data_IF_893816286024
#
_entry.id   IF_893816286024
#
_cell.length_a   1.000
_cell.length_b   1.000
_cell.length_c   1.000
_cell.angle_alpha   90.00
_cell.angle_beta   90.00
_cell.angle_gamma   90.00
#
_symmetry.space_group_name_H-M   'P 1'
#
loop_
_entity.id
_entity.type
_entity.pdbx_description
1 polymer ?
#
# COMPACT_ATOMS: atom_id res chain seq x y z
N UNK A 1 -9.33 16.39 0.94
CA UNK A 1 -8.28 15.69 1.58
C UNK A 1 -8.30 14.33 1.73
N UNK A 2 -7.66 14.03 0.52
CA UNK A 2 -7.36 12.42 0.99
C UNK A 2 -6.66 12.34 2.11
N UNK A 3 -7.06 10.74 2.65
CA UNK A 3 -6.61 10.51 4.34
C UNK A 3 -5.83 9.14 4.02
N UNK A 4 -4.58 9.16 3.98
CA UNK A 4 -4.22 7.47 3.89
C UNK A 4 -3.70 6.70 5.38
N UNK A 5 -4.41 5.63 5.86
CA UNK A 5 -4.02 5.08 6.84
C UNK A 5 -3.28 3.65 6.42
N UNK A 6 -2.80 2.91 7.69
CA UNK A 6 -2.51 1.57 7.39
C UNK A 6 -2.81 0.55 8.63
N UNK A 7 -2.57 -0.32 8.00
CA UNK A 7 -2.74 -1.68 9.27
C UNK A 7 -1.54 -1.55 9.43
N UNK A 8 -1.56 -2.67 11.09
CA UNK A 8 -0.27 -3.24 11.42
C UNK A 8 0.41 -3.85 10.46
N UNK A 9 0.10 -5.03 9.48
CA UNK A 9 0.93 -5.82 8.81
C UNK A 9 1.65 -4.70 7.80
N UNK A 10 0.15 -3.89 7.22
CA UNK A 10 1.37 -3.41 6.45
C UNK A 10 2.75 -2.92 6.75
N UNK A 11 2.58 -1.64 8.17
CA UNK A 11 3.87 -1.42 8.24
C UNK A 11 4.77 -2.27 8.82
N UNK A 12 4.64 -3.55 9.52
CA UNK A 12 5.50 -4.52 9.48
C UNK A 12 6.25 -5.22 8.50
N UNK A 13 5.35 -5.19 7.20
CA UNK A 13 6.00 -5.57 6.39
C UNK A 13 7.08 -4.27 5.58
N UNK A 14 6.11 -3.01 5.51
CA UNK A 14 7.47 -2.27 4.56
C UNK A 14 8.68 -2.09 5.89
N UNK A 15 8.60 -1.97 7.34
CA UNK A 15 9.75 -1.84 8.18
C UNK A 15 10.91 -2.84 7.98
N UNK A 16 10.25 -4.27 7.38
CA UNK A 16 11.10 -5.68 7.43
C UNK A 16 11.48 -5.20 5.72
N UNK A 17 11.30 -4.94 4.86
CA UNK A 17 11.30 -4.68 3.55
C UNK A 17 12.86 -3.16 4.06
N UNK A 18 12.82 -2.61 4.60
CA UNK A 18 13.90 -1.45 4.59
C UNK A 18 15.06 -1.66 5.39
N UNK A 19 14.88 -3.11 5.90
CA UNK A 19 16.02 -3.33 7.53
C UNK A 19 16.65 -4.74 6.06
N UNK A 20 16.39 -4.85 4.80
CA UNK A 20 16.77 -6.05 3.97
C UNK A 20 18.42 -5.56 3.75
N UNK A 21 19.17 -6.33 3.28
CA UNK A 21 20.56 -6.08 3.45
C UNK A 21 21.04 -5.25 2.36
N UNK A 22 22.24 -4.33 2.47
CA UNK A 22 22.33 -3.32 1.33
C UNK A 22 21.32 -2.22 1.08
N UNK A 23 20.30 -1.98 1.75
CA UNK A 23 19.10 -1.45 1.27
C UNK A 23 18.42 -1.42 -0.01
N UNK A 24 18.51 -2.94 -0.42
CA UNK A 24 17.59 -3.24 -1.88
C UNK A 24 16.86 -2.50 -1.95
N UNK A 25 15.47 -2.41 -1.25
CA UNK A 25 14.17 -2.20 -1.13
C UNK A 25 13.80 -0.70 -0.51
N UNK A 26 15.42 0.53 -0.47
CA UNK A 26 15.20 1.67 0.37
C UNK A 26 14.20 3.20 -0.41
N UNK A 27 14.26 2.41 -1.85
CA UNK A 27 13.29 3.31 -2.25
C UNK A 27 11.80 3.22 -2.32
N UNK A 28 11.73 2.15 -1.72
CA UNK A 28 10.03 1.95 -1.61
C UNK A 28 9.02 2.97 -0.87
N UNK A 29 9.21 3.41 0.05
CA UNK A 29 8.51 4.89 0.40
C UNK A 29 8.63 5.84 -0.31
N UNK A 30 9.36 6.05 -1.02
CA UNK A 30 9.62 7.27 -2.33
C UNK A 30 8.50 6.84 -3.37
N UNK A 31 8.64 5.09 -3.72
CA UNK A 31 7.53 5.11 -4.74
C UNK A 31 6.13 5.11 -4.27
N UNK A 32 5.72 5.02 -3.38
CA UNK A 32 4.35 4.83 -3.04
C UNK A 32 4.05 5.77 -3.02
N UNK A 33 4.91 6.95 -2.03
CA UNK A 33 4.61 8.87 -2.00
C UNK A 33 4.36 9.17 -3.70
N UNK A 34 5.44 9.00 -4.37
CA UNK A 34 5.03 9.56 -5.99
C UNK A 34 3.67 8.80 -6.46
N UNK A 35 3.27 7.53 -5.95
CA UNK A 35 2.06 6.70 -6.53
C UNK A 35 1.16 7.92 -6.22
N UNK A 36 0.99 8.26 -5.43
CA UNK A 36 -0.37 9.48 -4.48
C UNK A 36 -0.05 10.56 -4.35
N UNK A 37 0.86 10.71 -4.65
CA UNK A 37 1.49 12.64 -4.84
C UNK A 37 0.41 13.19 -5.75
N UNK A 38 -0.20 13.98 -5.88
CA UNK A 38 -0.88 14.80 -7.15
C UNK A 38 -2.41 14.00 -7.58
N UNK A 39 -2.60 12.74 -7.36
CA UNK A 39 -3.55 12.17 -7.48
C UNK A 39 -5.26 12.28 -7.06
N UNK A 40 -5.86 12.41 -7.59
CA UNK A 40 -7.43 12.75 -7.36
C UNK A 40 -8.06 11.52 -6.70
N UNK A 41 -8.82 11.60 -5.77
CA UNK A 41 -9.18 10.63 -5.22
C UNK A 41 -10.13 9.67 -6.16
N UNK A 42 -10.34 10.08 -7.28
CA UNK A 42 -11.19 9.24 -8.15
C UNK A 42 -10.02 8.65 -8.77
N UNK A 43 -9.09 9.32 -9.39
CA UNK A 43 -7.73 8.96 -9.82
C UNK A 43 -7.87 7.08 -9.33
N UNK A 44 -7.44 7.36 -7.81
CA UNK A 44 -7.12 6.19 -7.09
C UNK A 44 -7.71 5.35 -7.09
N UNK A 45 -9.37 5.72 -6.97
CA UNK A 45 -10.51 5.06 -7.18
C UNK A 45 -10.51 3.52 -8.51
N UNK A 46 -10.37 4.68 -9.24
CA UNK A 46 -10.61 4.14 -10.41
C UNK A 46 -9.35 3.51 -11.63
N UNK A 47 -8.39 2.89 -11.05
CA UNK A 47 -7.12 2.16 -10.90
C UNK A 47 -7.17 0.67 -11.66
N UNK A 48 -6.75 0.65 -12.73
CA UNK A 48 -7.43 -0.92 -13.75
C UNK A 48 -7.02 -1.54 -13.15
N UNK A 49 -5.86 -1.84 -12.54
CA UNK A 49 -5.57 -3.09 -10.94
C UNK A 49 -6.54 -3.12 -10.22
N UNK A 50 -7.48 -3.35 -10.32
CA UNK A 50 -8.63 -3.71 -9.19
C UNK A 50 -8.74 -4.57 -9.27
N UNK A 51 -8.92 -5.33 -8.25
CA UNK A 51 -9.26 -6.92 -7.65
C UNK A 51 -10.13 -6.97 -7.00
N UNK A 52 -10.92 -6.17 -6.18
CA UNK A 52 -11.99 -6.54 -5.59
C UNK A 52 -13.23 -5.34 -5.15
N UNK A 53 -14.44 -5.12 -5.49
CA UNK A 53 -14.91 -4.31 -5.23
C UNK A 53 -16.51 -4.99 -4.63
N UNK A 54 -16.98 -4.05 -3.24
CA UNK A 54 -18.49 -4.30 -3.24
C UNK A 54 -19.05 -2.99 -2.74
N UNK A 55 -19.95 -3.06 -2.25
CA UNK A 55 -20.72 -1.74 -2.32
C UNK A 55 -20.04 -0.68 -1.45
N UNK A 56 -19.39 -0.54 -0.78
CA UNK A 56 -18.51 0.24 0.02
C UNK A 56 -17.32 0.86 -0.02
N UNK A 57 -15.93 -0.15 -0.52
CA UNK A 57 -14.95 -0.12 -0.91
C UNK A 57 -14.56 -0.91 -2.26
N UNK A 58 -13.07 -0.37 -2.38
CA UNK A 58 -12.40 -0.67 -3.72
C UNK A 58 -11.38 -1.46 -3.56
N UNK A 59 -11.03 -2.66 -3.66
CA UNK A 59 -9.09 -3.15 -3.42
C UNK A 59 -8.73 -2.92 -4.48
N UNK A 60 -7.12 -2.21 -4.77
CA UNK A 60 -6.42 -2.11 -5.75
C UNK A 60 -4.93 -2.70 -5.61
N UNK A 61 -4.61 -3.48 -6.59
CA UNK A 61 -3.46 -4.26 -6.29
C UNK A 61 -1.93 -3.37 -7.38
N UNK A 62 -1.96 -2.16 -6.93
CA UNK A 62 -0.86 -1.38 -8.04
C UNK A 62 0.30 -1.31 -8.21
N UNK A 63 0.66 -1.47 -9.34
CA UNK A 63 2.19 -1.49 -9.64
C UNK A 63 2.76 -0.49 -9.44
N UNK A 64 4.19 -0.35 -8.79
CA UNK A 64 4.96 0.46 -8.48
C UNK A 64 6.25 0.31 -9.22
N UNK A 65 6.82 0.72 -10.18
CA UNK A 65 8.01 0.97 -10.28
C UNK A 65 9.33 0.97 -9.21
N UNK A 66 10.20 0.62 -9.07
CA UNK A 66 11.68 0.49 -8.54
C UNK A 66 12.36 1.47 -9.07
N UNK A 67 12.35 2.14 -9.24
CA UNK A 67 13.69 3.75 -9.70
C UNK A 67 14.85 3.43 -9.63
N UNK A 68 15.28 3.13 -8.23
CA UNK A 68 16.39 2.61 -6.98
C UNK A 68 17.23 1.50 -7.80
N UNK A 69 16.70 0.51 -8.27
CA UNK A 69 17.10 -0.94 -8.93
C UNK A 69 17.10 -1.06 -10.51
N UNK A 70 16.44 0.54 -11.04
CA UNK A 70 16.02 0.62 -12.55
C UNK A 70 15.06 -1.04 -12.92
N UNK A 71 14.06 -0.74 -12.34
CA UNK A 71 13.21 -1.89 -12.35
C UNK A 71 11.50 -1.16 -12.79
N UNK A 72 10.96 -1.13 -14.27
CA UNK A 72 9.97 -1.10 -14.51
C UNK A 72 8.64 -1.54 -13.21
N UNK A 73 7.81 -1.01 -13.71
CA UNK A 73 6.10 -0.78 -12.81
C UNK A 73 5.92 -2.75 -13.03
N UNK A 74 6.26 -3.38 -13.68
CA UNK A 74 6.38 -5.14 -14.05
C UNK A 74 6.83 -5.69 -13.49
N UNK A 75 8.17 -5.10 -12.98
CA UNK A 75 8.95 -5.95 -12.13
C UNK A 75 9.13 -5.28 -10.86
N UNK A 76 8.54 -3.95 -10.16
CA UNK A 76 8.94 -3.51 -9.43
C UNK A 76 7.95 -3.98 -7.78
N UNK A 77 7.66 -2.86 -7.60
CA UNK A 77 6.47 -3.26 -5.91
C UNK A 77 4.70 -3.85 -6.18
N UNK A 78 4.28 -4.21 -5.88
CA UNK A 78 3.12 -4.26 -5.86
C UNK A 78 2.77 -3.62 -4.63
N UNK A 79 1.41 -2.55 -4.55
CA UNK A 79 0.46 -2.00 -3.05
C UNK A 79 -0.21 -2.54 -3.21
N UNK A 80 -0.93 -3.13 -2.24
CA UNK A 80 -2.45 -3.29 -1.96
C UNK A 80 -2.55 -2.27 -0.92
N UNK A 81 -4.05 -1.62 -1.71
CA UNK A 81 -4.32 -0.54 -0.68
C UNK A 81 -6.17 -0.77 -1.02
N UNK A 82 -6.65 -0.23 -0.27
CA UNK A 82 -8.66 -0.14 -0.10
C UNK A 82 -8.77 0.86 -0.15
N UNK A 83 -9.69 1.65 -0.97
CA UNK A 83 -10.47 3.29 -1.37
C UNK A 83 -11.62 2.62 -0.84
N UNK A 84 -12.29 3.70 0.61
CA UNK A 84 -13.55 3.95 0.52
C UNK A 84 -14.01 4.47 -0.18
N UNK A 85 -16.09 4.12 -0.79
CA UNK A 85 -16.67 4.70 -1.93
C UNK A 85 -16.65 6.39 -0.91
N UNK A 86 -16.83 6.39 -0.11
CA UNK A 86 -18.17 7.38 0.61
C UNK A 86 -17.26 8.32 1.12
N UNK A 87 -15.80 8.18 1.16
CA UNK A 87 -14.70 8.93 2.01
C UNK A 87 -13.15 9.12 0.96
N UNK A 88 -12.83 10.40 1.52
CA UNK A 88 -11.80 10.13 0.84
C UNK A 88 -10.43 9.57 1.49
N UNK A 89 -10.69 8.24 1.94
CA UNK A 89 -9.94 7.25 2.74
C UNK A 89 -9.18 6.07 1.83
N UNK A 90 -7.74 6.18 1.57
CA UNK A 90 -7.05 5.01 1.72
C UNK A 90 -6.44 4.48 2.46
N UNK A 91 -7.05 3.03 2.87
CA UNK A 91 -6.01 2.41 3.69
C UNK A 91 -4.95 1.17 2.85
N UNK A 92 -3.60 1.41 3.67
CA UNK A 92 -2.44 0.76 3.15
C UNK A 92 -2.49 -1.00 3.48
N UNK A 93 -2.72 -1.08 2.69
CA UNK A 93 -2.88 -3.28 2.87
C UNK A 93 -1.40 -3.99 3.18
N UNK A 94 -0.80 -4.02 2.30
CA UNK A 94 0.42 -4.86 1.77
C UNK A 94 1.10 -3.95 0.87
N UNK A 95 2.31 -4.63 0.74
CA UNK A 95 3.59 -4.04 0.28
C UNK A 95 4.48 -5.39 -0.27
N UNK A 96 4.29 -5.53 -1.25
CA UNK A 96 5.54 -6.68 -1.70
C UNK A 96 6.17 -6.23 -3.22
N UNK A 97 7.92 -6.64 -3.33
CA UNK A 97 8.58 -6.84 -4.42
C UNK A 97 8.43 -7.74 -4.75
N UNK A 98 8.50 -7.81 -6.21
CA UNK A 98 8.76 -8.77 -7.54
C UNK A 98 10.04 -9.00 -7.55
N UNK A 99 11.15 -8.77 -7.15
CA UNK A 99 12.37 -9.01 -7.44
C UNK A 99 13.27 -8.81 -5.87
N UNK A 100 14.28 -9.75 -6.35
CA UNK A 100 15.32 -9.41 -5.05
C UNK A 100 14.82 -10.67 -3.62
N UNK A 101 15.43 -10.49 -2.89
CA UNK A 101 15.76 -11.37 -1.67
C UNK A 101 14.15 -11.59 -1.23
N UNK A 102 13.57 -10.61 -1.12
CA UNK A 102 11.95 -10.72 -0.50
C UNK A 102 10.68 -10.56 -1.66
N UNK A 103 11.35 -11.52 -2.35
CA UNK A 103 10.55 -11.03 -3.88
C UNK A 103 8.92 -12.61 -3.31
N UNK A 104 7.57 -11.72 -3.87
CA UNK A 104 6.61 -12.59 -4.14
C UNK A 104 6.10 -12.44 -5.49
N UNK A 105 5.11 -13.91 -5.47
CA UNK A 105 4.68 -13.45 -6.89
C UNK A 105 3.11 -12.98 -7.24
N UNK A 106 2.38 -13.24 -5.74
CA UNK A 106 1.43 -12.78 -6.04
C UNK A 106 0.30 -12.52 -4.62
N UNK A 107 -0.17 -11.96 -4.08
CA UNK A 107 -0.93 -12.33 -2.71
C UNK A 107 -2.36 -12.86 -2.95
N UNK A 108 -2.64 -14.10 -2.01
CA UNK A 108 -3.33 -14.79 -2.51
C UNK A 108 -4.76 -14.42 -1.77
N UNK A 109 -5.59 -14.87 -2.22
CA UNK A 109 -7.35 -14.25 -1.76
C UNK A 109 -7.41 -14.59 -0.37
N UNK A 110 -7.56 -15.65 0.44
CA UNK A 110 -6.84 -16.08 1.95
C UNK A 110 -6.11 -14.69 2.80
N UNK A 111 -4.94 -14.71 2.26
CA UNK A 111 -4.30 -13.23 2.68
C UNK A 111 -5.02 -12.04 2.50
N UNK A 112 -5.74 -11.82 1.47
CA UNK A 112 -6.30 -10.31 1.09
C UNK A 112 -7.25 -10.68 2.04
N UNK A 113 -7.72 -11.26 2.41
CA UNK A 113 -9.44 -11.54 3.42
C UNK A 113 -9.02 -11.04 4.99
N UNK A 114 -7.49 -11.83 5.60
CA UNK A 114 -7.15 -11.65 6.26
C UNK A 114 -6.66 -10.26 6.98
N UNK A 115 -6.27 -9.27 5.34
CA UNK A 115 -5.86 -8.28 5.90
C UNK A 115 -7.47 -7.43 6.09
N UNK A 116 -8.22 -7.51 5.18
CA UNK A 116 -9.28 -6.98 5.01
C UNK A 116 -9.65 -6.76 6.75
N UNK A 117 -9.79 -8.33 7.13
CA UNK A 117 -10.29 -8.59 8.23
C UNK A 117 -9.62 -8.07 9.59
N UNK A 118 -8.46 -7.80 9.32
CA UNK A 118 -7.10 -6.91 10.28
C UNK A 118 -7.97 -5.36 10.19
N UNK A 119 -7.90 -5.17 9.21
CA UNK A 119 -8.46 -3.28 8.97
C UNK A 119 -9.74 -3.40 10.13
N UNK A 120 -10.74 -4.26 9.76
CA UNK A 120 -12.01 -4.45 10.29
C UNK A 120 -11.77 -4.00 12.15
N UNK A 121 -10.80 -4.90 12.49
CA UNK A 121 -10.41 -5.43 13.96
C UNK A 121 -9.77 -3.78 14.22
N UNK A 122 -8.98 -3.46 13.42
CA UNK A 122 -8.32 -2.09 14.62
C UNK A 122 -8.59 -0.92 13.83
N UNK A 123 -9.66 -0.70 13.09
CA UNK A 123 -10.91 0.41 12.89
C UNK A 123 -11.34 0.14 14.64
N UNK A 124 -11.95 -0.91 14.65
CA UNK A 124 -12.45 -0.81 16.56
C UNK A 124 -11.56 -0.51 17.29
N UNK A 125 -11.09 -1.32 17.45
CA UNK A 125 -9.64 -1.21 18.41
C UNK A 125 -8.97 0.25 18.05
N UNK A 126 -9.13 0.95 17.25
CA UNK A 126 -7.90 2.17 17.21
C UNK A 126 -6.76 2.33 16.93
N UNK A 127 -6.31 0.96 16.40
CA UNK A 127 -4.72 1.02 15.80
C UNK A 127 -4.23 1.04 14.46
N UNK A 128 -5.10 1.81 13.94
CA UNK A 128 -4.75 2.59 12.13
C UNK A 128 -3.87 3.52 12.56
N UNK A 129 -3.14 3.81 12.01
CA UNK A 129 -1.89 4.65 11.82
C UNK A 129 -2.36 5.82 11.01
N UNK A 130 -2.58 7.01 11.11
CA UNK A 130 -2.70 8.03 9.85
C UNK A 130 -1.18 8.43 8.75
N UNK A 131 -0.90 8.46 7.83
CA UNK A 131 0.52 8.92 7.21
C UNK A 131 0.08 10.47 6.30
N UNK A 132 1.56 10.93 6.43
CA UNK A 132 1.74 11.75 5.57
C UNK A 132 2.08 11.53 4.43
N UNK A 133 1.98 11.69 3.29
CA UNK A 133 2.40 11.32 2.15
C UNK A 133 3.15 11.96 1.60
N UNK A 134 3.37 13.71 1.49
CA UNK A 134 3.71 14.59 1.39
C UNK A 134 5.40 14.72 2.24
N UNK A 135 5.45 13.59 3.57
CA UNK A 135 6.31 13.49 4.57
C UNK A 135 7.06 11.90 4.54
N UNK A 136 7.53 11.43 3.57
CA UNK A 136 7.97 9.79 3.75
C UNK A 136 7.20 9.13 4.40
N UNK A 137 5.57 9.26 3.98
CA UNK A 137 4.52 8.14 5.08
C UNK A 137 5.01 8.11 6.15
N UNK A 138 5.43 9.63 7.06
CA UNK A 138 5.68 9.86 8.53
C UNK A 138 4.01 9.80 9.16
N UNK A 139 4.29 9.38 10.00
CA UNK A 139 2.77 9.13 11.20
C UNK A 139 2.24 10.46 11.28
N UNK A 140 1.00 10.93 11.16
CA UNK A 140 0.73 12.09 11.42
C UNK A 140 0.64 12.22 12.97
N UNK A 141 0.93 13.30 13.71
CA UNK A 141 0.90 13.64 15.19
C UNK A 141 -0.06 14.59 14.99
#
# INVERSE_FOLDING_TARGET
MTRFLSISSFRKRLADLLKVRRGVYAGVKSEICTAFRNATIEQIRQNRDMILMNNESVVIKLRLPDKRQRLSRSDGYRLVYMVLKTAPVVVLLDIYPKRGPSQQLDIEDNELNMLILEFVSELKSKKLLEHDIENDLNAKQ
#
